data_IF_821421365011
#
_entry.id   IF_821421365011
#
_cell.length_a   1.000
_cell.length_b   1.000
_cell.length_c   1.000
_cell.angle_alpha   90.00
_cell.angle_beta   90.00
_cell.angle_gamma   90.00
#
_symmetry.space_group_name_H-M   'P 1'
#
loop_
_entity.id
_entity.type
_entity.pdbx_description
1 polymer ?
#
# COMPACT_ATOMS: atom_id res chain seq x y z
N UNK A 1 24.62 -12.52 8.36
CA UNK A 1 22.79 -12.66 8.33
C UNK A 1 21.84 -11.30 8.88
N UNK A 2 22.59 -10.70 10.11
CA UNK A 2 21.99 -9.52 10.08
C UNK A 2 21.96 -7.96 8.98
N UNK A 3 22.22 -8.31 8.31
CA UNK A 3 21.96 -7.27 6.62
C UNK A 3 20.74 -7.26 6.31
N UNK A 4 20.61 -8.87 5.93
CA UNK A 4 19.43 -8.78 5.34
C UNK A 4 18.24 -8.46 6.22
N UNK A 5 18.27 -9.51 7.38
CA UNK A 5 17.09 -8.91 8.02
C UNK A 5 16.90 -7.26 8.61
N UNK A 6 18.24 -6.69 8.77
CA UNK A 6 18.12 -5.38 8.84
C UNK A 6 17.46 -4.55 7.07
N UNK A 7 17.69 -4.96 6.39
CA UNK A 7 17.05 -4.71 4.67
C UNK A 7 15.68 -5.20 4.82
N UNK A 8 15.06 -6.37 5.73
CA UNK A 8 13.59 -6.50 5.44
C UNK A 8 13.08 -5.89 6.79
N UNK A 9 13.21 -5.20 7.72
CA UNK A 9 12.86 -4.16 8.36
C UNK A 9 13.00 -3.15 7.52
N UNK A 10 13.56 -2.31 6.91
CA UNK A 10 13.55 -1.26 6.55
C UNK A 10 12.41 -1.28 5.23
N UNK A 11 12.58 -2.43 4.87
CA UNK A 11 11.53 -2.55 3.55
C UNK A 11 10.30 -2.62 4.25
N UNK A 12 9.45 -3.17 5.61
CA UNK A 12 8.49 -3.06 6.16
C UNK A 12 8.28 -1.52 6.25
N UNK A 13 9.17 -0.82 6.85
CA UNK A 13 9.46 0.65 7.30
C UNK A 13 8.88 1.30 5.98
N UNK A 14 9.13 1.00 4.82
CA UNK A 14 9.15 1.96 3.41
C UNK A 14 7.80 1.39 2.91
N UNK A 15 7.00 0.08 3.06
CA UNK A 15 6.15 -0.47 2.88
C UNK A 15 4.89 0.71 4.12
N UNK A 16 5.49 0.43 4.82
CA UNK A 16 4.41 1.70 6.04
C UNK A 16 4.06 2.79 5.53
N UNK A 17 5.14 3.52 5.21
CA UNK A 17 5.40 4.71 4.77
C UNK A 17 4.39 5.21 3.11
N UNK A 18 4.62 3.86 2.59
CA UNK A 18 4.10 3.57 1.28
C UNK A 18 2.36 3.71 1.42
N UNK A 19 2.04 2.86 2.04
CA UNK A 19 0.27 2.96 2.60
C UNK A 19 -0.13 4.12 3.12
N UNK A 20 0.82 4.52 3.85
CA UNK A 20 0.61 6.29 4.54
C UNK A 20 0.41 7.19 3.44
N UNK A 21 1.32 7.38 2.31
CA UNK A 21 1.18 8.69 1.31
C UNK A 21 0.60 8.14 0.57
N UNK A 22 0.13 6.75 -0.15
CA UNK A 22 -0.96 6.17 -1.17
C UNK A 22 -2.28 6.51 -0.45
N UNK A 23 -2.97 6.14 1.20
CA UNK A 23 -4.12 6.82 1.43
C UNK A 23 -4.37 7.96 1.54
N UNK A 24 -3.00 9.02 2.01
CA UNK A 24 -3.07 10.66 2.24
C UNK A 24 -3.34 11.12 0.50
N UNK A 25 -2.90 10.45 0.05
CA UNK A 25 -3.05 11.28 -1.56
C UNK A 25 -4.13 10.87 -2.27
N UNK A 26 -4.82 9.37 -2.05
CA UNK A 26 -5.78 8.61 -2.85
C UNK A 26 -7.27 9.33 -1.95
N UNK A 27 -7.03 9.78 -0.54
CA UNK A 27 -8.04 10.44 0.41
C UNK A 27 -8.15 12.29 -0.49
N UNK A 28 -7.31 12.65 -0.14
CA UNK A 28 -7.00 14.04 -1.04
C UNK A 28 -7.78 14.14 -2.50
N UNK A 29 -7.33 13.26 -3.54
CA UNK A 29 -8.10 13.18 -4.66
C UNK A 29 -9.33 12.70 -4.58
N UNK A 30 -9.53 12.05 -3.87
CA UNK A 30 -11.00 12.22 -3.64
C UNK A 30 -12.28 13.19 -2.91
N UNK A 31 -11.72 13.69 -2.50
CA UNK A 31 -11.88 15.38 -1.40
C UNK A 31 -11.62 16.45 -2.69
N UNK A 32 -10.92 16.40 -3.48
CA UNK A 32 -10.95 17.21 -5.10
C UNK A 32 -11.74 17.14 -5.82
N UNK A 33 -12.51 15.37 -5.79
CA UNK A 33 -13.28 15.19 -6.93
C UNK A 33 -12.93 14.34 -8.00
N UNK A 34 -11.24 13.97 -7.71
CA UNK A 34 -10.74 13.03 -8.70
C UNK A 34 -11.79 11.53 -8.62
N UNK A 35 -11.64 10.49 -9.41
CA UNK A 35 -12.52 9.55 -8.77
C UNK A 35 -11.08 8.44 -9.00
N UNK A 36 -11.75 7.29 -8.40
CA UNK A 36 -10.30 5.84 -8.04
C UNK A 36 -10.53 5.40 -9.12
N UNK A 37 -9.35 5.10 -9.66
CA UNK A 37 -8.90 4.41 -11.05
C UNK A 37 -9.05 3.05 -10.83
N UNK A 38 -8.76 2.32 -10.14
CA UNK A 38 -8.87 1.40 -9.95
C UNK A 38 -10.41 0.43 -9.56
N UNK A 39 -11.23 -0.25 -10.45
CA UNK A 39 -12.24 -0.53 -10.53
C UNK A 39 -12.92 -1.25 -8.95
N UNK A 40 -11.89 -2.09 -9.14
CA UNK A 40 -12.17 -2.97 -7.52
C UNK A 40 -12.40 -1.98 -6.60
N UNK A 41 -10.98 -1.16 -6.01
CA UNK A 41 -11.30 -0.32 -4.77
C UNK A 41 -12.18 0.66 -5.16
N UNK A 42 -12.91 1.36 -6.44
CA UNK A 42 -14.20 1.89 -6.68
C UNK A 42 -15.41 1.22 -6.04
N UNK A 43 -15.62 0.29 -6.41
CA UNK A 43 -16.65 -0.74 -5.94
C UNK A 43 -16.66 -0.86 -4.13
N UNK A 44 -15.56 -1.32 -3.74
CA UNK A 44 -15.37 -1.05 -2.24
C UNK A 44 -15.87 0.18 -1.75
N UNK A 45 -15.34 1.66 -1.93
CA UNK A 45 -15.46 2.90 -1.81
C UNK A 45 -16.93 2.88 -1.61
N UNK A 46 -17.63 2.60 -2.95
CA UNK A 46 -18.75 2.98 -3.21
C UNK A 46 -19.80 1.96 -1.94
N UNK A 47 -19.64 0.68 -1.61
CA UNK A 47 -20.54 0.04 -0.82
C UNK A 47 -20.01 0.27 0.91
N UNK A 48 -18.68 0.77 1.04
CA UNK A 48 -18.49 0.89 2.31
C UNK A 48 -17.67 2.57 2.70
N UNK A 49 -17.88 3.10 1.94
CA UNK A 49 -16.70 4.28 1.97
C UNK A 49 -15.50 4.38 1.87
N UNK A 50 -14.91 5.51 2.16
CA UNK A 50 -13.65 6.00 2.65
C UNK A 50 -12.68 5.07 3.43
N UNK A 51 -13.57 4.16 4.20
CA UNK A 51 -12.97 3.33 4.98
C UNK A 51 -12.48 2.15 4.39
N UNK A 52 -12.75 1.58 3.31
CA UNK A 52 -12.77 0.57 2.28
C UNK A 52 -11.21 0.51 2.18
N UNK A 53 -10.68 2.11 1.69
CA UNK A 53 -9.18 2.42 0.94
C UNK A 53 -7.99 1.42 2.23
N UNK A 54 -8.62 1.99 3.56
CA UNK A 54 -7.86 1.11 4.85
C UNK A 54 -7.69 -0.21 4.79
N UNK A 55 -9.08 -0.80 5.12
CA UNK A 55 -9.45 -2.25 5.32
C UNK A 55 -9.11 -3.00 4.11
N UNK A 56 -8.84 -2.88 2.80
CA UNK A 56 -8.32 -3.48 2.11
C UNK A 56 -6.65 -2.90 2.04
N UNK A 57 -6.12 -2.16 2.13
CA UNK A 57 -5.08 -2.42 2.58
C UNK A 57 -4.42 -3.09 3.76
N UNK A 58 -5.02 -2.95 4.89
CA UNK A 58 -5.10 -3.84 6.33
C UNK A 58 -4.79 -5.52 5.75
N UNK A 59 -5.67 -5.63 4.80
CA UNK A 59 -6.00 -7.53 4.54
C UNK A 59 -5.20 -7.86 3.80
N UNK A 60 -4.26 -6.77 2.35
CA UNK A 60 -3.31 -6.84 1.71
C UNK A 60 -2.21 -7.05 2.48
N UNK A 61 -1.57 -6.08 2.88
CA UNK A 61 -0.60 -6.55 4.40
C UNK A 61 -0.70 -7.73 5.31
N UNK A 62 -1.68 -7.96 5.72
CA UNK A 62 -2.09 -9.22 6.60
C UNK A 62 -1.61 -10.09 6.07
N UNK A 63 -2.15 -10.25 4.45
CA UNK A 63 -1.79 -11.79 4.29
C UNK A 63 -0.17 -11.24 3.52
N UNK A 64 0.33 -10.39 2.83
CA UNK A 64 1.72 -10.19 2.56
C UNK A 64 2.67 -10.67 4.01
N UNK A 65 1.91 -10.16 5.47
CA UNK A 65 2.86 -10.87 6.53
C UNK A 65 2.68 -11.80 7.18
N UNK A 66 1.42 -12.94 6.27
CA UNK A 66 1.18 -14.33 6.21
C UNK A 66 2.29 -14.97 5.61
N UNK A 67 2.20 -14.89 4.18
CA UNK A 67 3.14 -15.00 3.08
C UNK A 67 4.67 -15.18 3.51
N UNK A 68 4.95 -13.92 4.17
CA UNK A 68 6.42 -13.93 4.37
C UNK A 68 6.75 -15.08 5.55
N UNK A 69 5.82 -15.16 6.10
CA UNK A 69 6.44 -16.66 7.55
C UNK A 69 6.53 -17.64 6.46
N UNK A 70 5.98 -17.96 5.32
CA UNK A 70 6.34 -19.05 4.62
C UNK A 70 7.44 -19.00 4.12
N UNK A 71 8.15 -18.07 3.82
CA UNK A 71 9.28 -17.54 3.06
C UNK A 71 10.42 -17.72 3.85
N UNK A 72 11.39 -18.30 3.63
CA UNK A 72 12.72 -18.37 4.07
C UNK A 72 13.58 -17.35 3.99
N UNK A 73 14.82 -17.02 3.22
CA UNK A 73 15.52 -15.67 3.32
C UNK A 73 15.52 -15.33 2.16
N UNK A 74 14.26 -15.30 1.02
CA UNK A 74 13.48 -14.34 0.39
C UNK A 74 12.50 -13.88 0.90
N UNK A 75 11.94 -13.52 2.55
CA UNK A 75 11.06 -12.63 3.06
C UNK A 75 10.98 -11.40 3.03
N UNK A 76 12.05 -10.59 2.71
CA UNK A 76 12.15 -9.04 1.85
C UNK A 76 11.19 -8.96 0.57
N UNK A 77 11.06 -9.72 -0.32
CA UNK A 77 10.33 -9.00 -1.25
C UNK A 77 9.19 -9.52 -1.53
N UNK A 78 8.65 -9.21 -0.14
CA UNK A 78 6.90 -9.70 0.00
C UNK A 78 6.40 -7.88 0.67
N UNK A 79 7.56 -6.98 1.79
CA UNK A 79 7.09 -5.80 1.61
C UNK A 79 8.01 -5.11 0.63
N UNK A 80 8.58 -4.87 -0.37
CA UNK A 80 9.32 -4.65 -1.31
C UNK A 80 8.17 -4.66 -2.46
N UNK A 81 7.25 -5.86 -2.70
CA UNK A 81 6.32 -6.40 -3.98
C UNK A 81 5.21 -5.31 -3.44
N UNK A 82 4.75 -5.66 -2.17
CA UNK A 82 4.03 -4.60 -1.48
C UNK A 82 3.91 -2.70 -2.42
N UNK A 83 5.34 -2.18 -1.19
CA UNK A 83 5.59 -1.12 -1.24
C UNK A 83 5.61 -0.26 -2.10
N UNK A 84 6.10 -0.99 -3.96
CA UNK A 84 6.21 -0.44 -4.96
C UNK A 84 5.03 0.12 -5.68
N UNK A 85 3.79 -0.97 -5.58
CA UNK A 85 2.84 -0.27 -6.47
C UNK A 85 2.06 0.87 -6.15
N UNK A 86 2.23 1.25 -4.36
CA UNK A 86 1.82 1.94 -3.67
C UNK A 86 2.86 3.43 -3.88
N UNK A 87 3.94 3.29 -3.68
CA UNK A 87 4.57 4.27 -4.43
C UNK A 87 4.36 5.08 -5.52
N UNK A 88 4.34 4.22 -6.69
CA UNK A 88 3.56 4.52 -7.92
C UNK A 88 2.86 5.43 -7.95
N UNK A 89 1.40 4.71 -7.20
CA UNK A 89 0.18 4.90 -7.08
C UNK A 89 0.12 6.55 -6.69
N UNK A 90 0.79 6.20 -4.99
CA UNK A 90 1.47 7.52 -4.33
C UNK A 90 1.83 9.03 -5.68
N UNK A 91 2.75 8.42 -5.66
CA UNK A 91 3.28 9.49 -7.04
C UNK A 91 2.33 10.12 -8.01
N UNK A 92 1.81 9.17 -8.96
CA UNK A 92 0.69 9.61 -9.70
C UNK A 92 -0.07 10.35 -9.04
N UNK A 93 -0.85 10.21 -8.00
CA UNK A 93 -1.39 10.78 -7.51
C UNK A 93 -1.55 11.96 -6.75
N UNK A 94 0.26 12.05 -6.00
CA UNK A 94 0.79 13.62 -6.17
C UNK A 94 0.60 14.54 -7.25
N UNK A 95 1.31 14.02 -8.11
CA UNK A 95 1.30 14.73 -10.03
C UNK A 95 -0.24 15.08 -10.42
N UNK A 96 -1.22 14.35 -9.87
CA UNK A 96 -2.65 14.91 -10.17
C UNK A 96 -3.08 15.79 -8.98
N UNK A 97 -2.07 16.13 -7.75
CA UNK A 97 -3.03 16.98 -6.84
C UNK A 97 -1.99 18.33 -6.74
N UNK A 98 -0.90 18.29 -7.43
CA UNK A 98 0.10 19.33 -7.05
C UNK A 98 0.40 19.89 -8.24
#
# INVERSE_FOLDING_TARGET
>A
MDRLAAVERQLWWLLGAALLADLLTTYAGLQAGLTEGNPAMRAAIDAAGVAALLGVKLAVVGVGAGLRRVLDERGAVVPLGLALPWLVAAAVNSTLLF
#
